data_IF_499887600015
#
_entry.id   IF_499887600015
#
_cell.length_a   1.000
_cell.length_b   1.000
_cell.length_c   1.000
_cell.angle_alpha   90.00
_cell.angle_beta   90.00
_cell.angle_gamma   90.00
#
_symmetry.space_group_name_H-M   'P 1'
#
loop_
_entity.id
_entity.type
_entity.pdbx_description
1 polymer ?
#
# COMPACT_ATOMS: atom_id res chain seq x y z
N UNK A 1 20.92 -1.60 39.86
CA UNK A 1 21.65 -1.05 38.86
C UNK A 1 21.90 -2.18 37.93
N UNK A 2 21.08 -1.93 36.62
CA UNK A 2 21.23 -2.73 35.09
C UNK A 2 20.36 -3.11 34.61
N UNK A 3 19.44 -2.06 34.16
CA UNK A 3 18.51 -1.75 32.73
C UNK A 3 19.73 -1.40 31.78
N UNK A 4 19.57 -2.45 30.44
CA UNK A 4 20.21 -2.12 29.42
C UNK A 4 20.35 -2.92 28.06
N UNK A 5 19.28 -3.54 28.21
CA UNK A 5 19.18 -4.96 27.59
C UNK A 5 18.04 -4.71 26.26
N UNK A 6 16.62 -4.09 26.53
CA UNK A 6 15.41 -3.74 25.76
C UNK A 6 15.44 -2.65 24.71
N UNK A 7 16.61 -1.57 24.55
CA UNK A 7 15.45 -0.54 23.78
C UNK A 7 16.50 -0.72 22.58
N UNK A 8 17.30 -1.61 22.56
CA UNK A 8 17.87 -2.09 20.88
C UNK A 8 16.84 -2.70 19.71
N UNK A 9 15.98 -3.76 20.52
CA UNK A 9 15.49 -4.07 19.34
C UNK A 9 14.15 -3.07 18.43
N UNK A 10 13.47 -2.04 19.04
CA UNK A 10 12.43 -1.44 18.95
C UNK A 10 13.11 -0.31 18.21
N UNK A 11 14.10 0.11 17.81
CA UNK A 11 14.91 1.06 17.17
C UNK A 11 14.82 -0.09 15.59
N UNK A 12 15.37 -0.93 16.04
CA UNK A 12 15.21 -1.75 14.57
C UNK A 12 13.95 -2.18 14.05
N UNK A 13 12.79 -2.31 14.71
CA UNK A 13 11.07 -2.86 14.26
C UNK A 13 10.71 -1.18 13.98
N UNK A 14 11.53 -0.17 14.45
CA UNK A 14 10.70 0.89 13.70
C UNK A 14 11.67 1.57 12.63
N UNK A 15 12.53 0.98 12.47
CA UNK A 15 13.44 1.38 11.11
C UNK A 15 13.07 0.74 10.38
N UNK A 16 12.68 -1.14 10.31
CA UNK A 16 11.95 -1.52 9.22
C UNK A 16 10.49 -1.20 8.56
N UNK A 17 10.28 -0.45 9.82
CA UNK A 17 8.98 0.25 9.42
C UNK A 17 8.62 1.37 8.59
N UNK A 18 9.82 2.45 9.07
CA UNK A 18 10.06 3.78 8.39
C UNK A 18 11.01 3.26 7.09
N UNK A 19 11.43 2.09 6.71
CA UNK A 19 12.22 2.06 5.41
C UNK A 19 11.60 0.85 4.36
N UNK A 20 10.05 0.87 4.77
CA UNK A 20 9.30 0.53 3.96
C UNK A 20 8.18 1.75 3.00
N UNK A 21 8.68 3.15 4.38
CA UNK A 21 8.32 3.82 3.68
C UNK A 21 8.76 4.85 2.59
N UNK A 22 10.19 4.52 2.13
CA UNK A 22 10.95 5.37 1.17
C UNK A 22 11.09 4.77 -0.32
N UNK A 23 9.67 3.73 -0.48
CA UNK A 23 9.52 3.33 -1.65
C UNK A 23 8.75 3.74 -2.71
N UNK A 24 8.09 5.24 -2.51
CA UNK A 24 7.48 5.57 -3.48
C UNK A 24 7.75 7.40 -3.57
N UNK A 25 7.97 7.90 -4.90
CA UNK A 25 8.36 9.72 -4.72
C UNK A 25 7.51 10.88 -4.68
N UNK A 26 5.81 10.10 -4.20
CA UNK A 26 4.83 10.58 -3.69
C UNK A 26 4.13 10.47 -2.72
N UNK A 27 4.38 9.70 -1.74
CA UNK A 27 3.36 8.94 -0.58
C UNK A 27 2.81 7.99 -0.60
N UNK A 28 2.74 7.33 -1.80
CA UNK A 28 1.51 6.07 -2.34
C UNK A 28 2.20 5.14 -1.43
N UNK A 29 1.24 4.53 -0.76
CA UNK A 29 1.42 3.00 -0.22
C UNK A 29 1.08 1.89 -0.80
N UNK A 30 2.44 1.23 -1.24
CA UNK A 30 2.40 0.13 -1.79
C UNK A 30 2.19 -1.32 -0.85
N UNK A 31 1.12 -1.69 -1.78
CA UNK A 31 0.19 -3.10 -0.35
C UNK A 31 1.01 -4.32 -1.47
N UNK A 32 1.48 -4.45 -2.61
CA UNK A 32 1.86 -5.55 -3.43
C UNK A 32 2.89 -6.67 -2.94
N UNK A 33 3.76 -5.59 -2.21
CA UNK A 33 5.12 -6.31 -1.74
C UNK A 33 4.98 -6.39 -0.01
N UNK A 34 3.94 -6.50 0.25
CA UNK A 34 3.71 -6.63 2.08
C UNK A 34 3.27 -8.04 1.87
N UNK A 35 3.80 -8.50 3.34
CA UNK A 35 3.51 -10.22 3.76
C UNK A 35 1.71 -9.94 4.16
N UNK A 36 1.19 -9.15 4.55
CA UNK A 36 0.03 -8.84 4.79
C UNK A 36 -0.55 -7.72 4.29
N UNK A 37 -1.15 -8.03 2.90
CA UNK A 37 -1.44 -6.51 1.80
C UNK A 37 -2.83 -6.09 2.09
N UNK A 38 -3.76 -7.10 3.07
CA UNK A 38 -5.32 -6.73 3.35
C UNK A 38 -5.05 -5.65 3.97
N UNK A 39 -4.09 -6.53 5.41
CA UNK A 39 -4.51 -5.26 6.67
C UNK A 39 -3.83 -3.80 5.67
N UNK A 40 -2.52 -3.87 5.58
CA UNK A 40 -1.95 -2.40 5.36
C UNK A 40 -3.01 -1.49 4.14
N UNK A 41 -3.81 -2.23 3.56
CA UNK A 41 -5.33 -1.58 2.88
C UNK A 41 -6.30 -1.05 3.46
N UNK A 42 -6.80 -2.16 5.35
CA UNK A 42 -7.47 -1.51 5.59
C UNK A 42 -6.77 -0.34 6.79
N UNK A 43 -5.51 -0.54 7.22
CA UNK A 43 -4.89 0.45 8.30
C UNK A 43 -4.66 1.98 7.02
N UNK A 44 -4.73 1.79 5.53
CA UNK A 44 -4.66 2.93 4.37
C UNK A 44 -6.15 3.62 4.77
N UNK A 45 -6.94 2.85 5.20
CA UNK A 45 -8.55 3.15 4.35
C UNK A 45 -8.92 3.88 6.05
N UNK A 46 -8.48 3.43 7.13
CA UNK A 46 -8.60 3.95 8.21
C UNK A 46 -7.61 5.44 8.48
N UNK A 47 -6.65 5.19 8.43
CA UNK A 47 -5.46 6.26 8.95
C UNK A 47 -4.92 7.39 7.96
N UNK A 48 -4.73 6.65 6.46
CA UNK A 48 -4.49 7.76 5.81
C UNK A 48 -5.23 9.23 5.42
N UNK A 49 -4.35 10.14 5.28
CA UNK A 49 -5.61 11.30 4.73
C UNK A 49 -6.08 11.04 3.32
N UNK A 50 -7.34 12.39 3.05
CA UNK A 50 -8.24 12.32 1.89
C UNK A 50 -7.35 12.46 0.84
N UNK A 51 -7.28 11.87 -0.35
CA UNK A 51 -6.29 11.76 -1.66
C UNK A 51 -4.79 11.33 -1.43
N UNK A 52 -4.60 10.75 -0.95
CA UNK A 52 -4.01 9.13 -0.49
C UNK A 52 -3.92 8.22 -1.16
N UNK A 53 -3.05 7.49 -1.74
CA UNK A 53 -3.18 6.43 -2.99
C UNK A 53 -2.63 5.28 -1.98
N UNK A 54 -3.03 3.79 -2.69
CA UNK A 54 -2.61 2.68 -2.30
C UNK A 54 -2.56 2.06 -3.87
N UNK A 55 -1.54 1.05 -3.36
CA UNK A 55 -1.24 0.31 -5.14
C UNK A 55 -1.79 -1.13 -4.46
N UNK A 56 -2.81 -1.51 -4.74
CA UNK A 56 -3.15 -3.02 -4.45
C UNK A 56 -2.61 -4.07 -5.62
N UNK A 57 -2.28 -3.98 -7.16
CA UNK A 57 -1.70 -5.05 -7.99
C UNK A 57 -1.30 -4.10 -8.63
N UNK A 58 -0.34 -4.69 -9.39
CA UNK A 58 0.74 -4.06 -10.34
C UNK A 58 1.03 -5.28 -11.80
N UNK A 59 0.43 -5.08 -12.52
CA UNK A 59 0.82 -6.46 -13.68
C UNK A 59 0.41 -6.22 -15.10
N UNK A 60 0.14 -7.02 -15.97
CA UNK A 60 -0.85 -6.71 -17.41
C UNK A 60 -1.78 -6.76 -17.01
N UNK A 61 -2.64 -7.62 -15.71
CA UNK A 61 -4.12 -7.62 -15.42
C UNK A 61 -4.19 -7.42 -13.90
N UNK A 62 -5.55 -7.18 -13.67
CA UNK A 62 -5.71 -7.26 -11.58
C UNK A 62 -5.65 -8.89 -11.22
N UNK A 63 -4.29 -9.47 -11.12
CA UNK A 63 -4.51 -11.26 -10.52
C UNK A 63 -5.17 -11.23 -9.44
N UNK A 64 -4.71 -10.11 -8.09
CA UNK A 64 -5.03 -10.56 -6.42
C UNK A 64 -6.65 -10.39 -6.54
N UNK A 65 -7.53 -11.40 -6.85
CA UNK A 65 -8.71 -11.35 -6.16
C UNK A 65 -9.45 -10.64 -4.99
N UNK A 66 -8.53 -11.03 -4.06
CA UNK A 66 -8.98 -10.45 -2.81
C UNK A 66 -8.51 -9.78 -2.47
N UNK A 67 -7.34 -8.49 -2.83
CA UNK A 67 -7.34 -7.02 -2.58
C UNK A 67 -8.19 -6.19 -3.83
N UNK A 68 -8.39 -7.16 -4.86
CA UNK A 68 -9.43 -6.43 -6.14
C UNK A 68 -10.98 -6.54 -5.57
N UNK A 69 -11.22 -7.47 -4.53
CA UNK A 69 -12.70 -7.30 -4.11
C UNK A 69 -12.52 -6.33 -3.10
N UNK A 70 -11.55 -6.69 -1.90
CA UNK A 70 -11.35 -5.35 -1.09
C UNK A 70 -11.72 -3.97 -1.72
N UNK A 71 -10.63 -3.37 -2.65
CA UNK A 71 -10.49 -2.33 -3.09
C UNK A 71 -12.40 -1.89 -3.72
N UNK A 72 -12.84 -3.15 -4.09
CA UNK A 72 -14.10 -2.82 -4.76
C UNK A 72 -14.86 -2.65 -4.07
N UNK A 73 -15.14 -3.47 -2.77
CA UNK A 73 -16.20 -3.36 -1.36
C UNK A 73 -16.07 -1.82 -0.83
N UNK A 74 -14.94 -1.46 -0.93
CA UNK A 74 -14.46 0.16 -0.05
C UNK A 74 -14.80 1.19 -1.43
N UNK A 75 -14.75 1.00 -2.90
CA UNK A 75 -15.40 2.14 -3.07
C UNK A 75 -17.02 1.97 -3.19
N UNK A 76 -17.58 0.86 -3.29
CA UNK A 76 -18.73 0.75 -3.20
C UNK A 76 -19.58 1.30 -2.34
N UNK A 77 -18.75 1.87 -0.60
CA UNK A 77 -18.39 1.78 0.40
C UNK A 77 -18.89 3.66 0.65
N UNK A 78 -17.51 4.12 -0.97
CA UNK A 78 -17.64 5.65 -0.71
C UNK A 78 -16.69 6.15 -0.19
N UNK A 79 -15.66 4.77 0.23
CA UNK A 79 -14.41 5.03 1.36
C UNK A 79 -13.12 5.84 0.18
N UNK A 80 -13.42 5.60 -0.88
CA UNK A 80 -11.92 5.30 -2.22
C UNK A 80 -12.66 5.13 -3.45
N UNK A 81 -11.83 6.01 -4.50
CA UNK A 81 -11.95 5.68 -6.01
C UNK A 81 -10.74 5.00 -6.44
N UNK A 82 -11.02 3.91 -7.42
CA UNK A 82 -10.78 3.35 -7.83
C UNK A 82 -10.23 3.83 -9.22
N UNK A 83 -8.77 3.42 -9.67
CA UNK A 83 -7.70 4.19 -10.56
C UNK A 83 -6.90 3.02 -11.22
N UNK A 84 -6.74 3.11 -12.57
CA UNK A 84 -6.16 2.04 -13.23
C UNK A 84 -4.78 3.56 -14.01
N UNK A 85 -3.51 3.04 -13.52
CA UNK A 85 -2.46 3.90 -14.31
C UNK A 85 -1.77 2.74 -14.97
N UNK A 86 -1.75 3.53 -16.26
CA UNK A 86 -1.03 2.95 -17.30
C UNK A 86 0.64 3.21 -17.01
N UNK A 87 1.35 2.38 -16.83
CA UNK A 87 3.09 2.49 -17.39
C UNK A 87 3.67 1.88 -18.29
N UNK A 88 4.19 2.83 -19.14
CA UNK A 88 5.34 1.94 -20.50
C UNK A 88 6.88 1.96 -19.84
N UNK A 89 7.07 0.88 -20.61
CA UNK A 89 8.07 0.48 -20.49
C UNK A 89 9.21 0.36 -21.63
N UNK A 90 9.63 1.00 -22.00
CA UNK A 90 10.46 1.22 -23.43
C UNK A 90 8.73 0.47 -24.19
N UNK A 91 8.88 -0.49 -25.43
CA UNK A 91 8.22 -1.28 -25.76
C UNK A 91 6.83 -1.58 -25.54
N UNK A 92 6.89 -2.32 -24.21
CA UNK A 92 6.06 -2.94 -23.12
C UNK A 92 4.98 -2.16 -22.21
N UNK A 93 4.03 -2.27 -21.96
CA UNK A 93 3.26 -1.53 -20.63
C UNK A 93 2.47 -2.38 -19.67
N UNK A 94 2.57 -1.97 -18.64
CA UNK A 94 2.15 -2.39 -17.25
C UNK A 94 1.04 -1.41 -16.54
N UNK A 95 0.31 -2.14 -16.22
CA UNK A 95 -0.47 -1.38 -15.11
C UNK A 95 -0.75 -1.46 -13.72
N UNK A 96 -0.61 0.16 -13.06
CA UNK A 96 -0.90 0.06 -11.27
C UNK A 96 -2.53 -0.32 -11.17
N UNK A 97 -2.79 -0.92 -10.44
CA UNK A 97 -4.30 -0.70 -9.70
C UNK A 97 -4.24 0.07 -8.54
N UNK A 98 -4.68 1.06 -8.27
CA UNK A 98 -4.55 1.83 -7.40
C UNK A 98 -5.92 2.37 -6.54
N UNK A 99 -6.12 2.59 -5.19
CA UNK A 99 -7.26 2.70 -4.62
C UNK A 99 -6.62 4.30 -3.89
N UNK A 100 -8.05 5.37 -4.14
CA UNK A 100 -7.38 6.93 -3.81
C UNK A 100 -8.54 7.16 -2.45
N UNK A 101 -8.06 7.30 -1.91
CA UNK A 101 -8.98 7.71 -0.49
C UNK A 101 -9.86 9.05 -0.74
N UNK A 102 -10.85 8.88 -0.42
CA UNK A 102 -12.16 9.89 -0.51
C UNK A 102 -12.23 10.99 0.09
#
# INVERSE_FOLDING_TARGET
MAGGTEIMSFQNELNERQNIERGSVDGDVDATKHKYPVQVLESFIQNAPRGSKAIYCRGPFLDSRSLGEFARQMHLQGQCDLVQRRIKVGRTAIFEYLMVKR
#
